data_IF_203074496503
#
_entry.id   IF_203074496503
#
_cell.length_a   1.000
_cell.length_b   1.000
_cell.length_c   1.000
_cell.angle_alpha   90.00
_cell.angle_beta   90.00
_cell.angle_gamma   90.00
#
_symmetry.space_group_name_H-M   'P 1'
#
loop_
_entity.id
_entity.type
_entity.pdbx_description
1 polymer ?
#
# COMPACT_ATOMS: atom_id res chain seq x y z
N UNK A 1 -6.39 -5.25 13.61
CA UNK A 1 -7.65 -4.25 14.38
C UNK A 1 -7.23 -4.47 16.30
N UNK A 2 -6.79 -3.32 16.50
CA UNK A 2 -6.68 -3.08 18.20
C UNK A 2 -7.90 -2.05 18.36
N UNK A 3 -8.48 -2.97 19.59
CA UNK A 3 -9.18 -2.28 20.70
C UNK A 3 -8.55 -1.26 21.50
N UNK A 4 -9.60 -0.27 21.64
CA UNK A 4 -9.61 1.07 22.24
C UNK A 4 -8.72 1.02 23.76
N UNK A 5 -7.33 1.96 23.56
CA UNK A 5 -6.56 1.84 24.70
C UNK A 5 -5.31 0.58 24.48
N UNK A 6 -5.70 -0.39 23.50
CA UNK A 6 -4.82 -1.72 23.18
C UNK A 6 -3.60 -0.55 22.28
N UNK A 7 -2.25 -1.78 21.75
CA UNK A 7 -1.28 -1.34 21.17
C UNK A 7 -0.19 -2.35 21.05
N UNK A 8 1.03 -2.06 20.43
CA UNK A 8 1.94 -2.50 21.40
C UNK A 8 3.53 -1.43 20.97
N UNK A 9 4.45 -1.88 21.97
CA UNK A 9 5.49 -0.51 22.11
C UNK A 9 6.75 -1.01 21.83
N UNK A 10 6.49 -2.26 21.39
CA UNK A 10 7.70 -3.43 20.30
C UNK A 10 6.71 -4.12 19.51
N UNK A 11 6.50 -3.46 18.50
CA UNK A 11 5.50 -3.92 17.22
C UNK A 11 6.06 -4.88 16.72
N UNK A 12 7.83 -3.91 16.26
CA UNK A 12 8.47 -5.80 15.32
C UNK A 12 9.76 -5.70 15.69
N UNK A 13 10.24 -6.85 15.84
CA UNK A 13 11.23 -7.23 17.00
C UNK A 13 12.27 -7.52 15.82
N UNK A 14 11.89 -7.52 14.61
CA UNK A 14 13.34 -7.77 13.81
C UNK A 14 13.71 -6.33 13.07
N UNK A 15 15.10 -5.98 13.65
CA UNK A 15 15.54 -4.70 13.24
C UNK A 15 15.96 -4.87 11.67
N UNK A 16 15.79 -5.65 10.80
CA UNK A 16 16.18 -5.92 9.30
C UNK A 16 14.65 -5.45 8.65
N UNK A 17 13.77 -5.55 9.10
CA UNK A 17 12.69 -5.21 8.60
C UNK A 17 12.20 -3.61 8.56
N UNK A 18 11.53 -3.22 7.34
CA UNK A 18 10.90 -2.09 6.69
C UNK A 18 9.43 -2.42 6.89
N UNK A 19 8.56 -1.28 6.64
CA UNK A 19 7.12 -1.69 7.06
C UNK A 19 5.85 -0.28 6.79
N UNK A 20 5.00 -0.43 6.31
CA UNK A 20 4.36 1.05 5.89
C UNK A 20 3.07 0.37 7.14
N UNK A 21 2.05 1.63 7.49
CA UNK A 21 1.25 1.28 7.76
C UNK A 21 0.45 1.86 7.37
N UNK A 22 -0.84 1.71 6.86
CA UNK A 22 -2.00 2.19 6.45
C UNK A 22 -3.05 2.17 7.06
N UNK A 23 -3.53 3.33 7.96
CA UNK A 23 -4.78 3.34 8.50
C UNK A 23 -6.20 3.29 7.76
N UNK A 24 -7.13 2.22 7.97
CA UNK A 24 -8.68 1.86 7.38
C UNK A 24 -9.58 2.85 8.19
N UNK A 25 -9.29 2.67 9.90
CA UNK A 25 -10.37 2.84 10.48
C UNK A 25 -9.47 3.36 11.77
N UNK A 26 -10.62 4.38 12.57
CA UNK A 26 -10.42 4.63 13.71
C UNK A 26 -8.78 5.71 14.16
N UNK A 27 -7.94 5.96 14.95
CA UNK A 27 -7.20 6.60 15.34
C UNK A 27 -6.04 5.88 15.41
N UNK A 28 -5.02 5.78 15.03
CA UNK A 28 -3.36 5.19 16.02
C UNK A 28 -2.61 6.62 16.14
N UNK A 29 -2.37 6.60 17.53
CA UNK A 29 -0.87 6.85 17.70
C UNK A 29 0.37 6.60 17.42
N UNK A 30 0.99 6.92 16.48
CA UNK A 30 2.28 6.01 16.20
C UNK A 30 3.48 6.99 16.94
N UNK A 31 4.54 6.36 17.55
CA UNK A 31 5.70 7.00 17.65
C UNK A 31 6.80 6.37 17.39
N UNK A 32 7.82 7.78 16.59
CA UNK A 32 8.44 7.02 15.36
C UNK A 32 10.21 7.77 15.84
N UNK A 33 11.05 6.95 16.47
CA UNK A 33 12.14 7.36 17.01
C UNK A 33 11.84 8.93 18.05
N UNK A 34 10.90 8.43 19.13
CA UNK A 34 10.39 9.12 20.18
C UNK A 34 9.15 10.71 19.52
N UNK A 35 9.02 10.62 17.92
CA UNK A 35 7.85 11.56 17.88
C UNK A 35 6.95 11.23 17.40
N UNK A 36 6.18 11.52 18.43
CA UNK A 36 4.57 11.16 17.84
C UNK A 36 3.32 11.67 16.40
N UNK A 37 2.71 11.20 16.04
CA UNK A 37 2.29 11.10 14.80
C UNK A 37 0.77 10.51 15.14
N UNK A 38 -0.28 11.19 14.83
CA UNK A 38 -1.70 10.85 15.12
C UNK A 38 -2.00 10.80 13.67
N UNK A 39 -2.41 9.51 13.63
CA UNK A 39 -2.87 8.65 11.98
C UNK A 39 -4.37 8.34 12.28
N UNK A 40 -5.03 8.99 11.04
CA UNK A 40 -6.97 8.92 10.73
C UNK A 40 -6.68 8.21 9.82
N UNK A 41 -8.19 7.58 9.19
CA UNK A 41 -8.32 6.52 7.74
C UNK A 41 -7.47 7.63 6.76
N UNK A 42 -6.71 6.95 5.89
CA UNK A 42 -6.07 7.57 4.77
C UNK A 42 -4.41 7.75 5.50
N UNK A 43 -4.44 8.05 6.59
CA UNK A 43 -3.01 7.92 6.87
C UNK A 43 -1.75 6.63 6.57
N UNK A 44 -0.80 7.58 5.78
CA UNK A 44 0.41 6.52 6.14
C UNK A 44 1.48 6.54 6.65
N UNK A 45 2.54 5.98 6.96
CA UNK A 45 3.52 5.90 7.57
C UNK A 45 4.67 4.76 7.24
N UNK A 46 5.83 5.04 6.60
CA UNK A 46 6.98 4.91 6.08
C UNK A 46 7.66 3.92 7.18
N UNK A 47 8.04 3.20 7.40
CA UNK A 47 9.05 2.20 9.01
C UNK A 47 10.60 1.76 8.15
N UNK A 48 11.60 2.46 8.12
CA UNK A 48 12.68 2.30 7.49
C UNK A 48 13.05 0.68 8.44
N UNK A 49 13.84 -0.17 8.42
CA UNK A 49 15.00 -1.10 8.98
C UNK A 49 15.35 -0.53 9.95
N UNK A 50 15.47 -0.87 11.51
CA UNK A 50 16.20 -0.19 12.55
C UNK A 50 15.02 0.55 13.04
N UNK A 51 13.94 1.27 12.67
CA UNK A 51 13.44 2.16 13.39
C UNK A 51 12.85 1.70 14.49
N UNK A 52 12.71 2.73 15.77
CA UNK A 52 12.27 2.72 16.89
C UNK A 52 10.89 2.95 16.89
N UNK A 53 9.56 2.43 16.83
CA UNK A 53 8.04 2.44 16.17
C UNK A 53 7.34 1.78 17.73
N UNK A 54 6.03 3.00 18.05
CA UNK A 54 4.99 2.31 18.60
C UNK A 54 3.84 2.31 18.05
N UNK A 55 2.79 1.75 18.53
CA UNK A 55 1.20 1.79 17.68
C UNK A 55 0.40 1.75 18.80
N UNK A 56 -0.43 3.03 19.36
CA UNK A 56 -1.34 2.47 20.08
C UNK A 56 -3.00 3.17 19.35
N UNK A 57 -3.79 2.31 19.72
CA UNK A 57 -5.25 3.02 19.39
C UNK A 57 -5.74 4.06 20.31
N UNK A 58 -6.09 5.48 20.31
CA UNK A 58 -6.16 6.34 21.19
C UNK A 58 -7.88 6.77 20.95
N UNK A 59 -8.36 6.37 20.01
CA UNK A 59 -9.70 6.43 19.87
C UNK A 59 -10.53 5.25 21.03
N UNK A 60 -11.98 5.58 21.14
CA UNK A 60 -12.99 4.78 21.50
C UNK A 60 -13.47 3.75 21.06
N UNK A 61 -13.26 3.71 19.64
CA UNK A 61 -13.45 2.65 18.19
C UNK A 61 -12.62 2.22 18.21
N UNK A 62 -12.67 0.72 17.55
CA UNK A 62 -11.71 -0.20 16.80
C UNK A 62 -10.83 0.63 16.00
N UNK A 63 -9.25 0.25 16.04
CA UNK A 63 -8.98 1.00 15.13
C UNK A 63 -8.49 -0.31 14.13
N UNK A 64 -8.30 -0.04 12.79
CA UNK A 64 -8.13 -1.16 12.29
C UNK A 64 -6.49 -0.20 10.94
N UNK A 65 -5.57 -0.76 10.52
CA UNK A 65 -4.76 -0.52 9.74
C UNK A 65 -3.92 -2.23 8.82
N UNK A 66 -3.86 -1.82 7.74
CA UNK A 66 -2.56 -2.58 6.86
C UNK A 66 -1.52 -2.34 7.59
N UNK A 67 -0.88 -3.25 7.75
CA UNK A 67 0.68 -3.42 7.84
C UNK A 67 1.55 -4.25 7.32
N UNK A 68 2.14 -3.95 6.26
CA UNK A 68 3.04 -4.13 5.21
C UNK A 68 4.34 -4.16 5.40
N UNK A 69 5.00 -5.57 5.46
CA UNK A 69 6.36 -5.77 5.96
C UNK A 69 6.84 -6.84 5.28
N UNK A 70 8.06 -6.27 5.31
CA UNK A 70 9.68 -7.47 4.81
C UNK A 70 10.49 -6.95 5.29
N UNK A 71 12.16 -8.38 4.77
CA UNK A 71 13.02 -7.93 4.76
C UNK A 71 13.38 -6.92 4.01
N UNK A 72 14.61 -5.82 4.41
CA UNK A 72 14.81 -4.65 3.66
C UNK A 72 15.92 -5.50 3.04
N UNK A 73 16.37 -5.17 1.20
CA UNK A 73 17.40 -4.80 1.26
C UNK A 73 17.91 -3.93 0.27
N UNK A 74 19.32 -3.54 1.11
CA UNK A 74 19.80 -1.94 0.75
C UNK A 74 20.74 -2.16 -0.97
N UNK A 75 20.97 -1.03 -1.32
CA UNK A 75 21.44 -0.78 -2.79
C UNK A 75 22.86 -0.02 -2.12
N UNK A 76 23.64 -1.42 -2.89
CA UNK A 76 25.19 -0.78 -2.66
C UNK A 76 25.22 0.73 -3.05
N UNK A 77 25.94 1.83 -2.12
CA UNK A 77 26.38 2.98 -2.46
C UNK A 77 24.71 4.10 -1.97
N UNK A 78 23.50 3.89 -1.93
CA UNK A 78 22.56 4.21 -0.97
C UNK A 78 22.56 4.28 0.01
N UNK A 79 22.05 5.31 1.24
CA UNK A 79 21.29 5.05 2.42
C UNK A 79 20.39 4.43 2.57
N UNK A 80 20.26 4.22 3.39
CA UNK A 80 18.38 3.98 4.04
C UNK A 80 17.44 5.14 3.68
N UNK A 81 16.08 4.93 3.29
CA UNK A 81 15.49 5.95 3.36
C UNK A 81 14.81 5.93 4.93
N UNK A 82 14.66 7.72 5.31
CA UNK A 82 14.06 7.80 6.33
C UNK A 82 12.98 7.76 6.64
N UNK A 83 12.19 7.69 8.12
CA UNK A 83 10.89 7.50 8.38
C UNK A 83 10.01 8.66 7.88
N UNK A 84 9.06 8.40 7.19
CA UNK A 84 8.09 9.72 7.32
C UNK A 84 6.51 9.17 7.27
N UNK A 85 5.70 10.03 7.49
CA UNK A 85 4.59 10.09 7.75
C UNK A 85 3.29 10.76 6.58
N UNK A 86 2.33 10.41 5.96
CA UNK A 86 1.96 11.33 5.02
C UNK A 86 0.08 10.54 4.83
N UNK A 87 -0.67 11.56 4.09
CA UNK A 87 -2.01 10.63 4.20
C UNK A 87 -2.08 10.57 2.52
N UNK A 88 -3.01 10.51 2.24
CA UNK A 88 -3.57 9.91 0.90
C UNK A 88 -4.13 11.40 0.13
N UNK A 89 -5.08 11.68 1.49
CA UNK A 89 -5.30 13.41 0.91
C UNK A 89 -4.44 14.26 0.15
N UNK A 90 -3.41 14.01 0.43
CA UNK A 90 -1.75 15.18 0.70
C UNK A 90 -1.14 14.38 -0.51
N UNK A 91 -1.94 13.39 -1.28
CA UNK A 91 -0.77 13.08 -2.39
C UNK A 91 -1.38 12.62 -3.48
N UNK A 92 -1.80 13.38 -4.09
CA UNK A 92 -2.86 13.98 -5.81
C UNK A 92 -2.43 12.44 -6.62
N UNK A 93 -3.71 11.95 -6.67
CA UNK A 93 -4.04 10.85 -7.68
C UNK A 93 -2.96 11.09 -9.37
N UNK A 94 -2.39 10.02 -9.83
CA UNK A 94 -1.09 10.71 -11.02
C UNK A 94 -2.05 9.58 -11.71
N UNK A 95 -2.64 10.34 -12.95
CA UNK A 95 -3.77 9.41 -13.98
C UNK A 95 -2.80 8.68 -14.87
N UNK A 96 -3.19 7.59 -15.43
CA UNK A 96 -2.27 7.00 -16.39
C UNK A 96 -2.32 8.08 -17.91
N UNK A 97 -1.17 7.51 -18.54
CA UNK A 97 -1.26 8.34 -19.85
C UNK A 97 -2.29 8.70 -20.61
N UNK A 98 -3.35 9.34 -21.46
CA UNK A 98 -3.76 9.15 -22.23
C UNK A 98 -5.06 8.47 -21.35
N UNK A 99 -5.82 8.75 -20.30
CA UNK A 99 -6.55 8.42 -19.28
C UNK A 99 -7.20 9.29 -18.27
N UNK A 100 -8.08 10.36 -17.64
CA UNK A 100 -8.43 10.64 -16.63
C UNK A 100 -9.42 9.66 -15.94
N UNK A 101 -9.22 8.24 -16.37
CA UNK A 101 -10.52 7.25 -15.51
C UNK A 101 -9.60 6.07 -14.55
N UNK A 102 -8.26 6.22 -14.92
CA UNK A 102 -7.74 5.51 -13.39
C UNK A 102 -5.97 5.92 -13.23
N UNK A 103 -5.75 5.78 -11.98
CA UNK A 103 -4.27 6.14 -11.70
C UNK A 103 -4.29 5.73 -10.63
N UNK A 104 -2.87 6.39 -9.90
CA UNK A 104 -2.61 6.03 -9.02
C UNK A 104 -1.80 7.22 -7.90
N UNK A 105 -2.45 7.15 -6.49
CA UNK A 105 -1.92 7.33 -5.48
C UNK A 105 -0.15 7.46 -4.61
N UNK A 106 0.56 7.86 -4.74
CA UNK A 106 2.01 7.36 -4.67
C UNK A 106 2.49 8.02 -2.92
N UNK A 107 2.60 7.37 -2.69
CA UNK A 107 3.36 7.80 -0.97
C UNK A 107 4.80 8.00 -1.61
N UNK A 108 5.33 7.18 -2.03
CA UNK A 108 6.90 7.46 -2.36
C UNK A 108 7.24 7.69 -3.81
N UNK A 109 8.39 8.18 -4.06
CA UNK A 109 8.64 8.52 -5.43
C UNK A 109 9.06 6.83 -6.00
N UNK A 110 8.80 6.32 -7.21
CA UNK A 110 8.81 5.20 -8.25
C UNK A 110 10.07 4.92 -8.76
N UNK A 111 11.00 6.40 -8.65
CA UNK A 111 12.53 6.24 -9.23
C UNK A 111 13.44 6.40 -8.15
N UNK A 112 12.88 6.11 -7.02
CA UNK A 112 13.88 6.61 -5.59
C UNK A 112 14.32 4.60 -5.24
N UNK A 113 15.58 4.13 -5.80
CA UNK A 113 15.80 2.85 -5.71
C UNK A 113 16.10 2.37 -4.19
N UNK A 114 16.02 3.87 -3.23
CA UNK A 114 16.04 3.24 -1.96
C UNK A 114 14.98 2.52 -1.14
N UNK A 115 14.21 3.05 -1.50
CA UNK A 115 12.93 1.86 -1.16
C UNK A 115 12.79 0.97 -1.95
N UNK A 116 12.77 -0.56 -1.53
CA UNK A 116 12.98 -1.98 -1.56
C UNK A 116 11.56 -2.13 -2.22
N UNK A 117 10.08 -1.89 -1.35
CA UNK A 117 8.86 -2.32 -1.88
C UNK A 117 7.87 -0.95 -2.16
N UNK A 118 6.52 -1.30 -2.91
CA UNK A 118 5.97 0.29 -3.01
C UNK A 118 4.67 -0.36 -2.63
N UNK A 119 4.06 0.79 -2.18
CA UNK A 119 2.06 0.52 -1.29
C UNK A 119 1.99 1.56 -1.62
N UNK A 120 0.89 2.01 -2.31
CA UNK A 120 -0.11 3.01 -3.21
C UNK A 120 -1.23 2.22 -3.11
N UNK A 121 -2.25 3.46 -3.40
CA UNK A 121 -3.37 3.41 -4.04
C UNK A 121 -3.91 3.33 -5.30
N UNK A 122 -4.70 2.28 -6.03
CA UNK A 122 -5.10 2.42 -7.31
C UNK A 122 -6.42 3.17 -7.03
N UNK A 123 -6.98 3.80 -8.03
CA UNK A 123 -8.56 4.65 -8.20
C UNK A 123 -8.59 4.32 -9.64
N UNK A 124 -9.62 3.47 -9.39
CA UNK A 124 -10.84 3.65 -10.91
C UNK A 124 -11.72 4.43 -10.80
N UNK A 125 -12.09 5.55 -11.73
CA UNK A 125 -13.50 6.63 -11.91
C UNK A 125 -14.37 5.25 -12.50
N UNK A 126 -15.96 5.36 -12.17
CA UNK A 126 -16.76 4.69 -12.90
C UNK A 126 -16.46 3.96 -14.07
N UNK A 127 -16.49 3.15 -14.68
CA UNK A 127 -16.03 2.37 -16.15
C UNK A 127 -14.51 2.59 -16.44
N UNK A 128 -13.69 2.98 -15.19
CA UNK A 128 -12.16 3.54 -15.87
C UNK A 128 -11.82 1.57 -15.29
N UNK A 129 -10.97 1.39 -16.54
CA UNK A 129 -10.36 0.37 -16.51
C UNK A 129 -8.55 -0.10 -17.05
N UNK A 130 -7.99 -1.48 -16.69
CA UNK A 130 -7.31 -1.30 -17.32
C UNK A 130 -7.33 -2.20 -18.82
N UNK A 131 -7.14 -1.52 -19.74
CA UNK A 131 -7.61 -2.18 -21.30
C UNK A 131 -6.95 -3.57 -21.72
N UNK A 132 -6.08 -4.05 -21.18
CA UNK A 132 -5.64 -4.72 -21.27
C UNK A 132 -4.75 -6.49 -20.88
N UNK A 133 -4.93 -7.34 -20.56
CA UNK A 133 -4.37 -8.06 -19.70
C UNK A 133 -2.65 -8.19 -19.45
N UNK A 134 -2.05 -7.15 -18.31
CA UNK A 134 -0.68 -7.18 -17.81
C UNK A 134 -0.31 -8.07 -17.27
N UNK A 135 0.97 -8.27 -17.62
CA UNK A 135 1.85 -9.33 -16.37
C UNK A 135 3.22 -8.61 -16.05
N UNK A 136 3.83 -8.74 -15.33
CA UNK A 136 5.24 -8.01 -15.03
C UNK A 136 5.56 -8.98 -13.80
N UNK A 137 6.66 -9.19 -13.83
CA UNK A 137 7.40 -9.45 -12.16
C UNK A 137 7.32 -9.29 -10.85
N UNK A 138 6.31 -8.31 -10.64
CA UNK A 138 6.46 -8.54 -9.43
C UNK A 138 4.84 -8.98 -8.77
N UNK A 139 4.93 -9.47 -7.70
CA UNK A 139 3.93 -10.17 -6.95
C UNK A 139 3.07 -8.63 -6.09
N UNK A 140 1.92 -9.14 -6.87
CA UNK A 140 0.81 -7.87 -5.74
C UNK A 140 0.10 -8.14 -4.87
N UNK A 141 0.03 -7.58 -3.90
CA UNK A 141 -1.37 -7.54 -2.87
C UNK A 141 -2.14 -6.79 -2.84
N UNK A 142 -3.65 -7.19 -3.00
CA UNK A 142 -4.52 -5.60 -3.14
C UNK A 142 -5.56 -5.97 -2.13
N UNK A 143 -6.09 -4.96 -1.52
CA UNK A 143 -6.97 -5.14 -0.68
C UNK A 143 -7.80 -3.60 -1.19
N UNK A 144 -9.18 -4.00 -1.40
CA UNK A 144 -10.24 -3.00 -1.61
C UNK A 144 -10.62 -2.21 -0.86
N UNK A 145 -10.45 -0.89 -1.02
CA UNK A 145 -10.81 0.00 0.09
C UNK A 145 -12.29 0.45 -0.32
N UNK A 146 -12.63 0.70 -1.62
CA UNK A 146 -13.81 1.30 -1.84
C UNK A 146 -14.56 1.09 -3.39
N UNK A 147 -15.50 0.67 -3.17
CA UNK A 147 -16.21 0.80 -5.11
C UNK A 147 -16.29 -0.69 -5.17
N UNK A 148 -16.92 -1.43 -6.12
CA UNK A 148 -16.65 -2.31 -6.71
C UNK A 148 -16.36 -2.66 -8.09
N UNK A 149 -15.72 -4.28 -8.62
CA UNK A 149 -15.19 -4.17 -9.69
C UNK A 149 -14.99 -5.79 -10.23
N UNK A 150 -14.66 -5.60 -11.63
CA UNK A 150 -14.25 -7.40 -12.30
C UNK A 150 -12.78 -7.13 -12.23
N UNK A 151 -12.32 -8.15 -11.70
CA UNK A 151 -11.28 -8.32 -11.74
C UNK A 151 -10.42 -9.46 -12.07
N UNK A 152 -9.74 -9.82 -13.47
CA UNK A 152 -9.24 -10.33 -14.04
C UNK A 152 -7.55 -11.02 -13.05
N UNK A 153 -7.61 -12.87 -12.61
CA UNK A 153 -6.85 -13.02 -11.99
C UNK A 153 -6.46 -14.36 -13.14
N UNK A 154 -5.64 -14.45 -13.40
CA UNK A 154 -4.88 -15.47 -14.35
C UNK A 154 -6.02 -15.52 -15.67
N UNK A 155 -6.57 -16.15 -15.69
CA UNK A 155 -7.81 -16.78 -16.63
C UNK A 155 -9.52 -16.56 -15.95
N UNK A 156 -9.71 -16.35 -14.73
CA UNK A 156 -10.97 -15.81 -14.24
C UNK A 156 -11.03 -14.37 -13.83
N UNK A 157 -12.36 -14.22 -14.18
CA UNK A 157 -12.78 -13.21 -13.85
C UNK A 157 -14.25 -13.10 -13.03
N UNK A 158 -13.40 -11.98 -11.56
CA UNK A 158 -14.00 -12.25 -10.31
C UNK A 158 -14.80 -10.93 -9.86
N UNK A 159 -16.17 -10.84 -9.34
CA UNK A 159 -16.49 -9.60 -8.75
C UNK A 159 -15.36 -9.33 -7.49
N UNK A 160 -15.10 -8.19 -7.56
CA UNK A 160 -14.61 -7.85 -5.84
C UNK A 160 -15.54 -6.40 -5.53
N UNK A 161 -15.12 -6.30 -3.96
CA UNK A 161 -15.67 -5.46 -3.31
C UNK A 161 -14.93 -5.02 -1.87
N UNK A 162 -15.43 -3.58 -1.47
CA UNK A 162 -14.61 -3.22 -0.09
C UNK A 162 -14.35 -4.57 1.10
N UNK A 163 -13.11 -4.79 1.29
CA UNK A 163 -13.18 -6.00 2.19
C UNK A 163 -12.34 -7.45 1.61
N UNK A 164 -12.42 -7.03 0.14
CA UNK A 164 -11.72 -8.02 -0.95
C UNK A 164 -10.07 -8.11 -0.60
N UNK A 165 -9.33 -9.08 -0.45
CA UNK A 165 -8.12 -9.22 -0.68
C UNK A 165 -7.73 -10.20 -1.68
N UNK A 166 -7.05 -9.94 -2.56
CA UNK A 166 -6.34 -10.71 -3.91
C UNK A 166 -4.61 -10.69 -3.90
N UNK A 167 -4.28 -11.76 -4.05
CA UNK A 167 -2.90 -11.94 -4.52
C UNK A 167 -2.63 -12.72 -5.55
N UNK A 168 -1.86 -11.62 -6.39
CA UNK A 168 -1.15 -12.09 -7.69
C UNK A 168 0.11 -12.26 -7.83
N UNK A 169 0.33 -13.70 -8.24
CA UNK A 169 1.97 -14.11 -8.03
C UNK A 169 2.72 -13.17 -9.29
N UNK A 170 4.19 -13.03 -8.86
CA UNK A 170 4.92 -12.74 -10.71
C UNK A 170 4.08 -13.63 -11.66
N UNK A 171 4.43 -12.71 -12.98
CA UNK A 171 3.63 -13.08 -14.18
C UNK A 171 2.39 -13.02 -14.06
N UNK A 172 1.52 -12.98 -13.27
CA UNK A 172 0.02 -13.42 -13.26
C UNK A 172 -0.62 -12.21 -14.04
N UNK A 173 -1.43 -12.92 -15.25
CA UNK A 173 -2.24 -11.77 -15.87
C UNK A 173 -3.67 -11.02 -15.15
N UNK A 174 -3.39 -10.03 -15.83
CA UNK A 174 -4.35 -9.19 -14.63
C UNK A 174 -4.71 -8.28 -15.84
N UNK A 175 -6.04 -7.54 -14.91
CA UNK A 175 -6.97 -7.01 -15.44
C UNK A 175 -8.33 -6.09 -14.56
N UNK A 176 -8.15 -5.36 -14.49
CA UNK A 176 -10.09 -4.59 -13.93
C UNK A 176 -10.75 -3.44 -15.04
N UNK A 177 -11.75 -3.75 -14.51
CA UNK A 177 -13.06 -3.17 -15.01
C UNK A 177 -13.73 -2.76 -13.78
N UNK A 178 -13.78 -1.70 -13.04
CA UNK A 178 -14.70 -0.80 -12.14
C UNK A 178 -16.38 -0.56 -12.78
N UNK A 179 -17.22 -1.50 -11.91
CA UNK A 179 -18.50 -1.82 -12.39
C UNK A 179 -19.50 -0.57 -11.38
N UNK A 180 -19.07 -0.71 -10.50
CA UNK A 180 -19.65 0.41 -9.59
C UNK A 180 -20.04 1.68 -9.94
N UNK A 181 -20.72 2.60 -9.46
CA UNK A 181 -20.75 4.07 -9.59
C UNK A 181 -20.39 4.86 -8.50
N UNK A 182 -19.59 4.12 -7.92
CA UNK A 182 -18.26 5.20 -7.04
C UNK A 182 -17.11 4.73 -7.71
N UNK A 183 -16.09 5.84 -7.37
CA UNK A 183 -14.66 5.27 -7.77
C UNK A 183 -14.62 3.90 -6.69
N UNK A 184 -13.66 2.60 -7.85
CA UNK A 184 -13.00 1.39 -7.14
C UNK A 184 -11.68 2.12 -6.77
N UNK A 185 -11.42 1.94 -5.48
CA UNK A 185 -9.94 2.37 -4.91
C UNK A 185 -9.22 0.26 -4.18
N UNK A 186 -8.21 0.56 -4.24
CA UNK A 186 -7.55 -0.60 -3.62
C UNK A 186 -6.33 0.24 -3.16
N UNK A 187 -6.14 -0.71 -1.92
CA UNK A 187 -4.21 -0.50 -1.16
C UNK A 187 -4.13 -1.98 -2.33
N UNK A 188 -2.71 -1.57 -2.72
CA UNK A 188 -1.72 -2.08 -3.71
C UNK A 188 -0.30 -2.44 -2.47
N UNK A 189 -0.15 -3.50 -2.45
CA UNK A 189 1.53 -3.86 -2.14
C UNK A 189 1.94 -4.18 -3.27
N UNK A 190 3.57 -4.08 -3.66
CA UNK A 190 4.10 -4.63 -4.93
C UNK A 190 5.01 -5.05 -4.02
N UNK A 191 5.98 -6.30 -4.04
CA UNK A 191 7.22 -7.36 -3.58
C UNK A 191 8.14 -6.45 -3.52
N UNK A 192 8.71 -5.90 -4.28
CA UNK A 192 9.50 -5.03 -5.49
C UNK A 192 9.48 -3.76 -5.78
N UNK A 193 10.24 -2.83 -5.75
CA UNK A 193 9.80 -1.32 -6.16
C UNK A 193 11.19 -1.45 -7.67
N UNK A 194 12.29 -1.69 -7.10
CA UNK A 194 13.29 -1.98 -8.37
C UNK A 194 13.20 -3.12 -9.16
N UNK A 195 13.39 -2.64 -10.65
CA UNK A 195 13.69 -3.88 -11.52
C UNK A 195 14.66 -4.32 -11.73
N UNK A 196 14.05 -6.55 -11.45
CA UNK A 196 15.40 -6.88 -11.60
C UNK A 196 16.54 -6.40 -12.93
N UNK A 197 17.83 -6.73 -12.92
CA UNK A 197 18.25 -6.52 -13.58
C UNK A 197 18.94 -7.98 -14.51
N UNK A 198 18.31 -7.70 -16.14
CA UNK A 198 18.25 -8.40 -16.97
C UNK A 198 19.91 -8.86 -17.10
N UNK A 199 20.53 -9.23 -16.67
CA UNK A 199 21.71 -10.11 -17.23
C UNK A 199 21.60 -11.28 -19.11
N UNK A 200 21.19 -10.30 -19.49
CA UNK A 200 21.22 -10.67 -21.11
C UNK A 200 22.55 -11.17 -21.91
#
# INVERSE_FOLDING_TARGET
EVAPGGGSDLPEPDAGAEGVIFVAQGQARLSIDGTNHTLSPGGYAFLPPGCAWTVHNVSDTMLQFHWVRRRYHAVAGLSTPAPFVTTDAENPIRWMPGTDKWGTTRFTDPEDLRHDMHVNIVTFHPGGRIPFAETHVMEHGLYVLQGTARYLLNDDWVDVGPGDFMWLRAFCPQACIATGTEPFRYLLYKDVNRHPALNL
#
